data_IF_828834758039
#
_entry.id   IF_828834758039
#
_cell.length_a   1.000
_cell.length_b   1.000
_cell.length_c   1.000
_cell.angle_alpha   90.00
_cell.angle_beta   90.00
_cell.angle_gamma   90.00
#
_symmetry.space_group_name_H-M   'P 1'
#
loop_
_entity.id
_entity.type
_entity.pdbx_description
1 polymer ?
#
# COMPACT_ATOMS: atom_id res chain seq x y z
N UNK A 1 -15.07 8.33 6.41
CA UNK A 1 -14.99 6.88 5.76
C UNK A 1 -14.36 7.41 4.11
N UNK A 2 -13.14 6.65 3.81
CA UNK A 2 -12.57 6.97 2.10
C UNK A 2 -13.36 6.48 1.20
N UNK A 3 -12.97 7.89 -0.13
CA UNK A 3 -13.75 7.55 -1.45
C UNK A 3 -12.80 6.17 -1.91
N UNK A 4 -13.93 5.62 -2.22
CA UNK A 4 -13.49 4.45 -3.29
C UNK A 4 -12.54 5.11 -4.41
N UNK A 5 -12.96 6.02 -5.22
CA UNK A 5 -12.18 6.64 -6.32
C UNK A 5 -10.96 7.30 -6.30
N UNK A 6 -11.17 7.51 -4.86
CA UNK A 6 -9.28 7.74 -4.33
C UNK A 6 -8.28 6.65 -4.34
N UNK A 7 -9.18 5.24 -3.57
CA UNK A 7 -8.14 4.02 -3.63
C UNK A 7 -8.01 3.32 -4.59
N UNK A 8 -8.89 3.24 -5.00
CA UNK A 8 -8.79 2.22 -6.44
C UNK A 8 -7.74 2.59 -7.86
N UNK A 9 -7.84 4.17 -7.65
CA UNK A 9 -6.72 3.88 -8.87
C UNK A 9 -5.24 3.91 -8.85
N UNK A 10 -4.89 4.12 -7.41
CA UNK A 10 -3.78 4.10 -6.72
C UNK A 10 -3.74 2.68 -6.52
N UNK A 11 -4.06 1.75 -6.18
CA UNK A 11 -4.29 0.34 -6.40
C UNK A 11 -3.65 -0.13 -7.51
N UNK A 12 -4.47 0.37 -8.75
CA UNK A 12 -4.35 0.45 -10.34
C UNK A 12 -3.39 0.61 -10.84
N UNK A 13 -2.31 1.73 -10.00
CA UNK A 13 -1.11 2.35 -10.37
C UNK A 13 0.34 1.46 -9.69
N UNK A 14 0.03 1.08 -8.37
CA UNK A 14 1.06 0.34 -7.65
C UNK A 14 0.76 -1.54 -8.73
N UNK A 15 0.02 -2.16 -8.56
CA UNK A 15 -0.30 -3.31 -8.62
C UNK A 15 -0.54 -3.74 -10.10
N UNK A 16 -0.10 -4.61 -10.91
CA UNK A 16 -0.72 -5.42 -11.93
C UNK A 16 -2.41 -6.46 -11.85
N UNK A 17 -3.29 -5.68 -11.83
CA UNK A 17 -4.30 -6.48 -11.33
C UNK A 17 -4.50 -7.80 -12.39
N UNK A 18 -4.79 -8.62 -12.09
CA UNK A 18 -4.77 -9.67 -12.83
C UNK A 18 -6.48 -10.40 -13.36
N UNK A 19 -7.17 -10.05 -11.96
CA UNK A 19 -8.55 -10.58 -11.41
C UNK A 19 -9.24 -9.81 -10.28
N UNK A 20 -10.27 -9.07 -11.16
CA UNK A 20 -10.71 -8.23 -10.05
C UNK A 20 -12.53 -8.98 -10.16
N UNK A 21 -13.31 -9.01 -8.77
CA UNK A 21 -14.86 -9.13 -8.74
C UNK A 21 -15.74 -8.46 -7.33
N UNK A 22 -16.34 -8.14 -8.20
CA UNK A 22 -17.55 -7.06 -7.05
C UNK A 22 -18.90 -7.94 -6.92
N UNK A 23 -18.82 -8.13 -5.14
CA UNK A 23 -20.18 -8.71 -5.07
C UNK A 23 -21.02 -7.85 -4.20
N UNK A 24 -21.99 -7.11 -4.36
CA UNK A 24 -23.51 -6.60 -3.54
C UNK A 24 -24.21 -7.00 -2.27
N UNK A 25 -24.39 -6.77 -1.44
CA UNK A 25 -25.55 -7.35 -0.76
C UNK A 25 -26.99 -6.69 -1.04
N UNK A 26 -27.59 -7.60 -1.00
CA UNK A 26 -28.96 -7.69 -1.75
C UNK A 26 -29.86 -6.36 -0.71
N UNK A 27 -30.27 -4.83 -0.74
CA UNK A 27 -31.07 -4.21 -0.07
C UNK A 27 -30.49 -3.66 1.04
N UNK A 28 -28.61 -3.31 0.63
CA UNK A 28 -27.93 -2.69 2.07
C UNK A 28 -27.03 -1.66 1.65
N UNK A 29 -26.57 -1.25 0.32
CA UNK A 29 -25.12 -0.83 -0.07
C UNK A 29 -24.05 -1.31 -0.23
N UNK A 30 -23.82 -2.20 0.93
CA UNK A 30 -22.77 -2.73 1.22
C UNK A 30 -22.15 -3.72 -0.54
N UNK A 31 -20.93 -3.49 -0.52
CA UNK A 31 -20.22 -4.60 -1.70
C UNK A 31 -18.94 -4.78 -0.58
N UNK A 32 -18.83 -5.98 -1.38
CA UNK A 32 -17.17 -6.56 -1.28
C UNK A 32 -16.95 -6.27 -2.77
N UNK A 33 -15.16 -5.84 -2.34
CA UNK A 33 -14.60 -6.02 -4.11
C UNK A 33 -13.25 -7.09 -3.99
N UNK A 34 -13.01 -7.39 -4.44
CA UNK A 34 -11.82 -9.25 -4.58
C UNK A 34 -11.11 -8.82 -5.61
N UNK A 35 -9.78 -8.26 -6.18
CA UNK A 35 -8.74 -8.52 -6.50
C UNK A 35 -7.85 -9.37 -6.58
N UNK A 36 -7.35 -9.92 -7.67
CA UNK A 36 -5.95 -10.93 -7.78
C UNK A 36 -5.08 -10.05 -8.43
N UNK A 37 -3.97 -9.68 -7.95
CA UNK A 37 -2.67 -9.07 -8.30
C UNK A 37 -1.33 -9.63 -8.47
N UNK A 38 -0.64 -8.85 -9.22
CA UNK A 38 0.87 -9.07 -9.33
C UNK A 38 1.87 -7.97 -9.18
N UNK A 39 2.77 -8.25 -8.78
CA UNK A 39 3.85 -7.13 -8.43
C UNK A 39 4.03 -6.28 -9.76
N UNK A 40 3.80 -4.99 -9.82
CA UNK A 40 3.48 -4.56 -11.04
C UNK A 40 4.86 -4.56 -12.46
N UNK A 41 6.35 -4.98 -11.82
CA UNK A 41 7.30 -5.50 -12.77
C UNK A 41 6.78 -6.40 -13.47
N UNK A 42 5.94 -7.42 -13.65
CA UNK A 42 5.35 -8.18 -14.39
C UNK A 42 4.03 -8.05 -15.03
N UNK A 43 3.71 -6.70 -15.41
CA UNK A 43 2.89 -5.95 -16.10
C UNK A 43 3.82 -5.98 -17.76
N UNK A 44 2.94 -6.44 -18.40
CA UNK A 44 3.50 -6.88 -20.22
C UNK A 44 3.43 -5.71 -20.71
N UNK A 45 5.31 -5.70 -21.11
CA UNK A 45 5.56 -4.56 -22.13
C UNK A 45 5.57 -4.44 -23.42
N UNK A 46 4.69 -3.64 -24.39
CA UNK A 46 4.28 -3.88 -25.80
C UNK A 46 5.70 -3.45 -26.18
N UNK A 47 5.99 -4.00 -27.59
CA UNK A 47 6.91 -3.71 -28.23
C UNK A 47 6.09 -2.96 -29.64
N UNK A 48 5.96 -1.62 -29.59
CA UNK A 48 5.70 -0.78 -30.61
C UNK A 48 6.73 -0.15 -31.85
N UNK A 49 7.15 -0.08 -32.61
CA UNK A 49 8.09 0.19 -33.64
C UNK A 49 7.29 1.16 -34.92
N UNK A 50 7.56 2.23 -35.45
CA UNK A 50 6.71 3.22 -36.35
C UNK A 50 5.31 2.78 -36.02
N UNK A 51 4.92 3.12 -35.07
CA UNK A 51 3.50 3.06 -35.34
C UNK A 51 2.98 1.56 -35.12
N UNK A 52 3.26 0.26 -35.57
CA UNK A 52 3.33 -0.65 -35.62
C UNK A 52 3.29 -2.04 -33.55
N UNK A 53 2.38 -2.79 -33.66
CA UNK A 53 2.61 -3.60 -32.94
C UNK A 53 3.22 -5.18 -33.16
N UNK A 54 4.17 -5.29 -32.66
CA UNK A 54 5.17 -6.39 -33.02
C UNK A 54 5.19 -7.06 -31.80
N UNK A 55 4.46 -7.03 -30.55
CA UNK A 55 4.16 -7.96 -29.59
C UNK A 55 4.85 -7.97 -28.31
N UNK A 56 5.17 -8.40 -27.13
CA UNK A 56 5.65 -8.45 -25.79
C UNK A 56 6.92 -8.25 -25.98
N UNK A 57 7.40 -7.49 -25.15
CA UNK A 57 8.73 -7.39 -24.75
C UNK A 57 9.09 -8.86 -23.74
N UNK A 58 9.49 -9.89 -23.90
CA UNK A 58 9.84 -10.82 -23.15
C UNK A 58 10.71 -10.74 -21.83
N UNK A 59 9.84 -11.28 -20.60
CA UNK A 59 10.44 -10.88 -19.72
C UNK A 59 11.71 -11.08 -18.79
N UNK A 60 12.79 -10.98 -18.10
CA UNK A 60 13.76 -11.20 -17.52
C UNK A 60 13.14 -12.23 -16.66
N UNK A 61 14.09 -13.49 -16.72
CA UNK A 61 14.06 -14.27 -15.39
C UNK A 61 13.74 -13.81 -14.19
N UNK A 62 15.04 -12.85 -13.76
CA UNK A 62 15.04 -11.68 -12.54
C UNK A 62 13.75 -11.11 -11.99
N UNK A 63 12.84 -10.68 -12.85
CA UNK A 63 11.63 -10.53 -12.63
C UNK A 63 10.58 -11.63 -12.62
N UNK A 64 10.23 -12.54 -13.34
CA UNK A 64 9.83 -13.52 -13.19
C UNK A 64 9.32 -14.11 -12.06
N UNK A 65 10.69 -14.46 -11.16
CA UNK A 65 10.33 -14.90 -9.46
C UNK A 65 9.43 -14.23 -8.86
N UNK A 66 8.67 -12.85 -9.47
CA UNK A 66 8.21 -12.05 -8.50
C UNK A 66 6.62 -12.89 -8.65
N UNK A 67 6.57 -13.34 -9.03
CA UNK A 67 4.96 -14.55 -9.55
C UNK A 67 5.15 -15.41 -8.51
N UNK A 68 5.80 -16.05 -7.65
CA UNK A 68 5.78 -16.68 -6.33
C UNK A 68 5.46 -15.83 -5.54
N UNK A 69 5.07 -14.27 -5.38
CA UNK A 69 4.49 -13.50 -4.33
C UNK A 69 3.04 -12.73 -4.81
N UNK A 70 2.00 -13.60 -5.43
CA UNK A 70 0.30 -13.32 -5.84
C UNK A 70 0.00 -12.41 -4.48
N UNK A 71 -0.82 -11.29 -4.88
CA UNK A 71 -0.95 -9.94 -4.16
C UNK A 71 -2.77 -10.54 -3.91
N UNK A 72 -3.28 -10.02 -2.79
CA UNK A 72 -4.17 -10.11 -2.72
C UNK A 72 -5.12 -8.91 -2.21
N UNK A 73 -5.91 -8.27 -2.78
CA UNK A 73 -6.92 -7.41 -2.34
C UNK A 73 -8.36 -7.51 -2.23
N UNK A 74 -9.03 -7.34 -0.90
CA UNK A 74 -10.17 -7.25 -0.60
C UNK A 74 -10.43 -5.99 0.20
N UNK A 75 -11.03 -4.95 -0.96
CA UNK A 75 -12.41 -3.85 -0.19
C UNK A 75 -13.71 -3.98 0.39
N UNK A 76 -14.03 -3.85 1.64
CA UNK A 76 -15.33 -3.90 1.66
C UNK A 76 -15.73 -2.15 2.29
N UNK A 77 -17.43 -2.00 1.75
CA UNK A 77 -17.49 -0.77 1.80
C UNK A 77 -19.18 -0.33 1.60
N UNK A 78 -19.76 0.48 1.23
CA UNK A 78 -20.80 1.04 1.26
C UNK A 78 -21.37 1.75 0.17
N UNK A 79 -22.44 1.49 -0.39
CA UNK A 79 -22.90 2.76 -1.57
C UNK A 79 -23.66 3.32 -0.73
N UNK A 80 -23.92 5.14 -0.46
CA UNK A 80 -24.82 5.89 0.30
C UNK A 80 -26.18 6.16 -1.28
N UNK A 81 -27.17 6.87 -0.77
CA UNK A 81 -28.23 7.16 -1.57
C UNK A 81 -28.02 7.40 -2.74
N UNK A 82 -26.93 9.06 -2.73
CA UNK A 82 -27.15 9.36 -4.14
C UNK A 82 -25.57 8.59 -5.38
N UNK A 83 -25.50 7.48 -4.34
CA UNK A 83 -24.35 6.39 -5.39
C UNK A 83 -22.88 6.97 -5.07
N UNK A 84 -22.29 7.18 -4.41
CA UNK A 84 -21.18 7.13 -4.20
C UNK A 84 -20.50 6.32 -3.13
N UNK A 85 -19.89 5.18 -3.52
CA UNK A 85 -19.08 4.20 -2.94
C UNK A 85 -18.11 4.38 -1.81
N UNK A 86 -18.34 4.58 -0.81
CA UNK A 86 -16.96 4.63 0.55
C UNK A 86 -17.02 3.26 1.25
N UNK A 87 -15.34 3.29 1.34
CA UNK A 87 -14.49 2.17 2.10
C UNK A 87 -14.50 2.23 3.16
N UNK A 88 -15.11 1.30 4.33
CA UNK A 88 -14.92 0.54 5.51
C UNK A 88 -13.73 -0.29 5.90
N UNK A 89 -13.42 -1.14 5.17
CA UNK A 89 -11.62 -2.15 5.28
C UNK A 89 -11.21 -2.34 3.82
N UNK A 90 -9.85 -2.77 3.93
CA UNK A 90 -8.90 -2.86 2.99
C UNK A 90 -8.05 -3.33 3.63
N UNK A 91 -8.25 -4.98 3.02
CA UNK A 91 -7.01 -5.66 3.32
C UNK A 91 -6.13 -6.27 1.97
N UNK A 92 -4.83 -5.86 2.16
CA UNK A 92 -4.15 -5.72 1.45
C UNK A 92 -3.02 -6.77 1.66
N UNK A 93 -2.79 -8.17 1.20
CA UNK A 93 -1.39 -9.16 1.61
C UNK A 93 -1.37 -9.84 0.57
N UNK A 94 0.22 -10.35 0.96
CA UNK A 94 0.70 -11.70 -0.28
C UNK A 94 1.18 -12.68 1.07
N UNK A 95 0.94 -13.74 0.19
CA UNK A 95 1.11 -15.42 0.75
C UNK A 95 2.17 -16.06 -0.61
N UNK A 96 3.35 -16.18 0.49
CA UNK A 96 4.50 -17.07 -0.74
C UNK A 96 4.46 -18.38 0.25
N UNK A 97 4.89 -19.42 -0.08
CA UNK A 97 5.10 -20.86 0.49
C UNK A 97 6.71 -20.89 -0.26
N UNK A 98 7.28 -20.09 0.75
CA UNK A 98 8.73 -19.95 0.77
C UNK A 98 9.34 -19.98 2.20
N UNK A 99 10.59 -21.02 2.62
CA UNK A 99 11.16 -20.92 3.72
C UNK A 99 12.27 -19.95 3.87
N UNK A 100 11.96 -19.38 4.71
CA UNK A 100 13.27 -18.15 5.00
C UNK A 100 14.14 -18.33 6.02
N UNK A 101 13.90 -20.18 6.44
CA UNK A 101 14.85 -20.31 8.11
C UNK A 101 16.48 -20.30 7.82
N UNK A 102 16.78 -20.26 7.01
CA UNK A 102 17.93 -19.98 6.25
C UNK A 102 18.64 -18.45 6.68
N UNK A 103 17.98 -17.32 6.57
CA UNK A 103 18.23 -16.04 6.10
C UNK A 103 17.64 -15.39 6.94
N UNK A 104 17.00 -16.16 8.10
CA UNK A 104 15.91 -15.22 9.10
C UNK A 104 16.17 -13.85 9.78
N UNK A 105 18.20 -13.74 9.60
CA UNK A 105 18.58 -13.15 10.50
C UNK A 105 17.93 -11.25 9.68
N UNK A 106 18.14 -11.74 8.28
CA UNK A 106 18.28 -10.51 6.86
C UNK A 106 16.43 -10.15 6.83
N UNK A 107 15.67 -11.21 7.33
CA UNK A 107 14.04 -10.95 7.19
C UNK A 107 13.66 -10.33 8.31
N UNK A 108 13.86 -10.57 9.56
CA UNK A 108 13.83 -10.30 10.82
C UNK A 108 14.33 -8.30 10.35
N UNK A 109 15.50 -8.33 10.37
CA UNK A 109 15.76 -7.17 9.61
C UNK A 109 15.06 -6.21 8.91
N UNK A 110 14.87 -6.51 7.65
CA UNK A 110 13.87 -5.95 7.08
C UNK A 110 12.14 -5.78 7.24
N UNK A 111 12.18 -6.94 7.93
CA UNK A 111 10.63 -6.60 8.88
C UNK A 111 10.60 -5.55 9.92
N UNK A 112 11.67 -5.29 10.36
CA UNK A 112 12.20 -4.11 11.33
C UNK A 112 12.14 -2.53 10.46
N UNK A 113 12.56 -2.58 9.67
CA UNK A 113 12.65 -1.19 8.39
C UNK A 113 11.14 -1.25 8.33
N UNK A 114 10.77 -1.94 7.51
CA UNK A 114 9.20 -1.51 7.39
C UNK A 114 8.09 -2.00 8.42
N UNK A 115 8.28 -1.55 9.53
CA UNK A 115 7.54 -1.83 10.79
C UNK A 115 6.66 -1.08 10.61
N UNK A 116 6.43 0.20 10.15
CA UNK A 116 5.15 1.07 9.92
C UNK A 116 3.85 0.61 8.84
N UNK A 117 4.64 0.12 7.83
CA UNK A 117 3.68 0.27 6.86
C UNK A 117 3.65 -1.18 6.45
N UNK A 118 4.28 -2.32 7.20
CA UNK A 118 4.06 -3.54 6.49
C UNK A 118 4.19 -4.52 8.11
N UNK A 119 3.22 -5.30 7.86
CA UNK A 119 3.53 -6.89 8.60
C UNK A 119 3.56 -8.31 7.84
N UNK A 120 5.14 -8.74 8.68
CA UNK A 120 5.29 -10.12 8.16
C UNK A 120 5.09 -11.22 9.18
N UNK A 121 4.22 -12.30 9.22
CA UNK A 121 3.81 -12.94 9.38
C UNK A 121 4.27 -14.76 8.82
N UNK A 122 4.69 -15.74 10.12
CA UNK A 122 5.22 -17.04 9.67
C UNK A 122 5.07 -17.94 9.87
N UNK A 123 3.49 -18.34 8.91
CA UNK A 123 2.87 -19.72 9.20
C UNK A 123 3.44 -20.66 8.75
N UNK A 124 3.83 -22.38 9.98
CA UNK A 124 4.05 -22.96 9.78
C UNK A 124 2.90 -24.49 10.21
N UNK A 125 3.20 -25.34 8.92
CA UNK A 125 1.90 -26.18 9.29
C UNK A 125 2.59 -27.30 10.08
N UNK A 126 1.22 -27.53 11.17
CA UNK A 126 1.45 -28.36 12.41
C UNK A 126 1.49 -29.96 11.80
N UNK A 127 1.14 -30.23 10.89
CA UNK A 127 1.26 -31.32 10.45
C UNK A 127 2.42 -31.69 9.46
N UNK A 128 3.13 -30.55 8.97
CA UNK A 128 4.59 -30.88 8.67
C UNK A 128 5.11 -29.41 8.60
N UNK A 129 5.98 -29.68 9.87
CA UNK A 129 6.94 -27.90 9.84
C UNK A 129 7.74 -27.86 8.45
N UNK A 130 8.28 -28.40 7.96
CA UNK A 130 9.00 -27.90 6.42
C UNK A 130 7.93 -27.33 5.58
N UNK A 131 7.18 -26.98 5.62
CA UNK A 131 5.49 -26.39 4.69
C UNK A 131 5.97 -25.14 5.64
N UNK A 132 6.47 -23.68 5.44
CA UNK A 132 6.03 -22.50 5.80
C UNK A 132 5.73 -21.73 4.46
N UNK A 133 4.85 -20.88 4.99
CA UNK A 133 4.05 -19.89 4.09
C UNK A 133 4.36 -18.66 5.02
N UNK A 134 5.12 -17.47 4.50
CA UNK A 134 5.04 -16.24 4.65
C UNK A 134 3.81 -15.65 4.27
N UNK A 135 2.98 -14.77 5.08
CA UNK A 135 2.03 -14.23 4.74
C UNK A 135 2.61 -12.56 5.32
N UNK A 136 2.67 -11.62 4.36
CA UNK A 136 2.97 -9.80 4.52
C UNK A 136 1.62 -9.67 4.00
N UNK A 137 1.18 -8.55 5.33
CA UNK A 137 0.16 -7.93 5.30
C UNK A 137 0.88 -5.86 5.01
N UNK A 138 0.08 -5.62 4.17
CA UNK A 138 0.13 -4.12 4.52
C UNK A 138 -0.36 -3.62 5.59
N UNK A 139 -0.65 -2.46 6.37
CA UNK A 139 -0.30 -1.52 7.37
C UNK A 139 -1.68 -0.58 6.80
N UNK A 140 -1.91 -0.60 5.87
CA UNK A 140 -3.27 0.28 5.46
C UNK A 140 -4.50 0.77 5.58
N UNK A 141 -5.20 -0.87 6.20
CA UNK A 141 -6.16 -1.06 6.90
C UNK A 141 -5.76 -0.06 8.29
N UNK A 142 -4.43 -0.07 8.56
CA UNK A 142 -4.39 0.92 9.82
C UNK A 142 -4.18 2.43 10.21
N UNK A 143 -4.49 3.12 8.43
CA UNK A 143 -4.21 4.45 8.55
C UNK A 143 -5.55 4.36 8.73
N UNK A 144 -7.17 3.86 8.44
CA UNK A 144 -7.52 4.28 8.51
C UNK A 144 -8.73 4.84 9.48
N UNK A 145 -8.87 3.95 10.56
CA UNK A 145 -9.43 4.44 11.97
C UNK A 145 -9.36 5.99 12.15
N UNK A 146 -7.84 6.56 12.28
CA UNK A 146 -6.91 7.84 11.75
C UNK A 146 -7.69 8.73 11.30
N UNK A 147 -8.68 8.41 10.30
CA UNK A 147 -9.57 9.45 9.59
C UNK A 147 -11.11 9.33 9.93
N UNK A 148 -11.58 8.28 9.83
CA UNK A 148 -12.87 8.43 10.71
C UNK A 148 -13.49 9.60 11.83
N UNK A 149 -12.57 9.82 12.84
CA UNK A 149 -12.66 10.65 13.71
C UNK A 149 -12.48 11.92 13.82
N UNK A 150 -11.60 12.30 12.78
CA UNK A 150 -11.44 13.66 11.92
C UNK A 150 -12.79 14.43 11.17
N UNK A 151 -13.31 13.44 10.00
CA UNK A 151 -14.62 13.85 9.30
C UNK A 151 -15.67 14.34 9.79
N UNK A 152 -15.43 13.72 10.67
CA UNK A 152 -17.04 13.35 11.98
C UNK A 152 -17.39 14.71 13.13
N UNK A 153 -16.41 15.89 12.65
CA UNK A 153 -16.43 17.44 13.49
C UNK A 153 -16.86 18.72 13.29
N UNK A 154 -17.49 18.46 11.38
CA UNK A 154 -17.45 19.70 10.70
C UNK A 154 -18.96 19.56 10.43
N UNK A 155 -19.81 19.18 10.89
CA UNK A 155 -21.69 18.89 10.78
C UNK A 155 -22.41 19.65 11.78
N UNK A 156 -21.98 19.85 12.94
CA UNK A 156 -22.12 20.74 14.68
C UNK A 156 -21.52 21.80 14.98
N UNK A 157 -21.65 22.76 13.24
CA UNK A 157 -21.26 24.13 13.11
C UNK A 157 -22.24 25.39 13.42
N UNK A 158 -23.45 25.18 14.19
CA UNK A 158 -24.38 26.12 14.62
C UNK A 158 -23.89 26.85 15.84
N UNK A 159 -24.56 28.30 15.70
CA UNK A 159 -24.35 29.07 16.84
C UNK A 159 -22.98 29.21 17.51
N UNK A 160 -22.54 30.04 17.80
CA UNK A 160 -22.43 31.71 18.12
C UNK A 160 -21.18 32.32 18.12
N UNK A 161 -21.07 33.35 17.91
CA UNK A 161 -20.40 34.35 18.91
C UNK A 161 -18.95 34.86 18.15
N UNK A 162 -18.66 36.05 17.43
CA UNK A 162 -17.64 37.36 17.34
C UNK A 162 -16.49 36.95 18.42
N UNK A 163 -15.08 36.80 17.55
CA UNK A 163 -14.74 37.99 17.84
C UNK A 163 -13.46 38.48 16.57
N UNK A 164 -12.38 39.45 16.62
CA UNK A 164 -11.56 39.66 15.89
C UNK A 164 -9.59 39.43 16.34
N UNK A 165 -8.93 38.56 15.65
CA UNK A 165 -7.34 39.22 15.25
C UNK A 165 -6.88 38.90 14.06
N UNK A 166 -6.13 39.83 13.29
CA UNK A 166 -5.13 39.93 13.09
C UNK A 166 -3.90 39.68 12.54
N UNK A 167 -3.58 38.32 12.09
CA UNK A 167 -2.36 37.71 11.49
C UNK A 167 -1.82 36.77 10.90
N UNK A 168 -0.70 37.40 10.15
CA UNK A 168 0.50 36.73 8.98
C UNK A 168 0.29 35.55 9.12
N UNK A 169 0.45 34.65 8.19
CA UNK A 169 2.10 35.23 7.08
C UNK A 169 2.46 34.41 5.87
N UNK A 170 3.05 34.80 4.94
CA UNK A 170 3.39 34.43 3.81
C UNK A 170 3.66 32.91 3.37
N UNK A 171 2.85 32.34 2.00
CA UNK A 171 3.19 31.27 1.98
C UNK A 171 4.58 30.05 1.55
N UNK A 172 4.69 29.41 2.28
CA UNK A 172 5.41 28.24 2.22
C UNK A 172 5.86 27.59 1.32
N UNK A 173 6.81 27.52 0.42
CA UNK A 173 6.85 26.45 -0.58
C UNK A 173 7.13 25.27 -0.13
N UNK A 174 6.20 24.49 -0.06
CA UNK A 174 6.76 23.26 0.32
C UNK A 174 7.41 21.91 -0.53
N UNK A 175 8.65 22.05 0.19
CA UNK A 175 10.13 20.88 -0.38
C UNK A 175 9.55 19.54 0.36
N UNK A 176 9.07 18.96 -0.58
CA UNK A 176 8.63 17.79 -0.28
C UNK A 176 10.00 16.43 -0.09
N UNK A 177 10.75 16.41 0.94
CA UNK A 177 11.91 15.26 0.96
C UNK A 177 11.10 14.07 1.32
N UNK A 178 11.42 12.95 0.90
CA UNK A 178 10.46 11.42 1.26
C UNK A 178 11.03 10.44 2.40
N UNK A 179 11.33 11.25 3.49
CA UNK A 179 11.62 10.03 4.60
C UNK A 179 10.51 9.72 5.39
N UNK A 180 10.83 8.09 5.48
CA UNK A 180 9.68 7.59 6.02
C UNK A 180 9.80 7.58 7.27
N UNK A 181 10.70 7.94 7.75
CA UNK A 181 11.22 8.61 9.53
C UNK A 181 9.96 9.41 9.87
N UNK A 182 10.31 11.04 9.01
CA UNK A 182 9.27 12.09 8.71
C UNK A 182 7.78 11.91 8.57
N UNK A 183 7.56 11.05 8.20
CA UNK A 183 5.80 10.76 8.08
C UNK A 183 5.07 10.76 9.39
N UNK A 184 5.84 10.52 10.56
CA UNK A 184 5.35 11.75 12.28
C UNK A 184 5.19 12.97 12.43
N UNK A 185 5.74 13.63 11.20
CA UNK A 185 5.77 15.33 11.50
C UNK A 185 4.62 15.54 10.55
N UNK A 186 3.76 14.54 9.48
CA UNK A 186 2.89 15.32 8.86
C UNK A 186 1.49 14.91 9.91
N UNK A 187 1.42 15.15 11.32
CA UNK A 187 0.35 15.53 12.34
C UNK A 187 0.89 16.39 12.70
N UNK A 188 0.37 17.86 13.25
CA UNK A 188 0.30 18.10 14.32
C UNK A 188 -1.01 17.92 14.66
N UNK A 189 -1.12 17.48 16.30
CA UNK A 189 -2.30 17.05 16.73
C UNK A 189 -3.96 17.05 16.44
N UNK A 190 -3.53 18.14 16.04
CA UNK A 190 -5.30 19.14 15.88
C UNK A 190 -5.91 19.35 14.53
N UNK A 191 -4.46 18.87 13.30
CA UNK A 191 -4.83 19.33 11.87
C UNK A 191 -5.30 18.62 11.11
N UNK A 192 -6.42 18.49 10.31
CA UNK A 192 -7.04 17.81 9.35
C UNK A 192 -6.23 17.25 8.15
N UNK A 193 -6.01 16.04 7.97
CA UNK A 193 -5.59 15.28 6.99
C UNK A 193 -5.92 15.49 5.39
N UNK A 194 -5.35 16.48 4.79
CA UNK A 194 -6.51 16.53 3.56
C UNK A 194 -6.40 15.57 2.66
N UNK A 195 -6.82 15.33 1.34
CA UNK A 195 -7.19 14.47 0.44
C UNK A 195 -5.76 14.49 0.07
N UNK A 196 -5.04 15.06 -0.20
CA UNK A 196 -3.30 15.20 -0.70
C UNK A 196 -2.78 14.38 0.16
N UNK A 197 -2.58 14.93 1.64
CA UNK A 197 -1.82 14.03 2.74
C UNK A 197 -2.35 12.68 2.29
N UNK A 198 -3.44 12.33 2.89
CA UNK A 198 -3.91 11.06 2.73
C UNK A 198 -3.49 10.15 1.67
N UNK A 199 -3.97 10.87 0.18
CA UNK A 199 -3.51 10.64 -1.21
C UNK A 199 -1.59 9.78 -0.98
N UNK A 200 -0.75 10.83 -0.33
CA UNK A 200 0.42 10.81 -0.38
C UNK A 200 0.60 9.15 1.11
N UNK A 201 -0.19 9.36 2.19
CA UNK A 201 0.19 7.93 3.02
C UNK A 201 -0.49 6.56 2.17
N UNK A 202 -1.29 6.94 1.20
CA UNK A 202 -1.65 5.61 0.55
C UNK A 202 -0.55 5.19 -0.63
N UNK A 203 0.04 6.05 -1.26
CA UNK A 203 1.28 5.58 -1.98
C UNK A 203 1.93 5.17 -1.23
N UNK A 204 3.03 6.27 -0.12
CA UNK A 204 3.71 5.25 1.09
C UNK A 204 3.69 4.54 1.45
N UNK A 205 2.40 3.60 1.58
CA UNK A 205 2.12 2.06 1.72
C UNK A 205 1.99 1.02 1.22
N UNK A 206 1.37 1.75 0.12
CA UNK A 206 1.48 0.66 -1.62
C UNK A 206 3.24 0.13 -2.26
N UNK A 207 3.78 1.45 -2.24
CA UNK A 207 5.40 1.90 -2.56
C UNK A 207 5.92 0.67 -1.19
N UNK A 208 5.46 0.92 -0.12
CA UNK A 208 6.81 0.43 0.83
C UNK A 208 6.07 -1.60 0.88
N UNK A 209 4.86 -1.50 0.71
CA UNK A 209 4.38 -2.71 0.58
C UNK A 209 4.99 -4.00 -0.74
N UNK A 210 5.09 -3.25 -1.82
CA UNK A 210 5.49 -3.36 -3.38
C UNK A 210 7.03 -3.82 -3.35
N UNK A 211 7.52 -3.10 -2.59
CA UNK A 211 9.17 -2.81 -2.31
C UNK A 211 9.69 -4.01 -1.62
N UNK A 212 8.34 -4.10 -0.33
CA UNK A 212 9.02 -5.19 0.55
C UNK A 212 9.00 -6.41 0.17
N UNK A 213 7.75 -6.93 -1.08
CA UNK A 213 7.74 -7.92 -1.49
C UNK A 213 8.66 -8.01 -2.84
N UNK A 214 8.87 -7.40 -3.25
CA UNK A 214 10.57 -6.99 -4.02
C UNK A 214 11.73 -7.32 -3.51
N UNK A 215 11.84 -7.05 -2.11
CA UNK A 215 13.28 -7.03 -1.08
C UNK A 215 13.17 -8.68 -0.94
N UNK A 216 12.38 -9.43 -0.40
CA UNK A 216 12.05 -11.02 -0.19
C UNK A 216 12.09 -11.52 -1.76
N UNK A 217 11.51 -10.86 -2.61
CA UNK A 217 12.17 -11.97 -3.92
C UNK A 217 13.84 -12.00 -3.91
N UNK A 218 14.20 -10.72 -4.03
CA UNK A 218 15.72 -10.74 -3.93
C UNK A 218 16.74 -11.52 -3.21
N UNK A 219 16.43 -11.50 -1.87
CA UNK A 219 16.84 -12.29 -0.81
C UNK A 219 16.65 -13.92 -0.89
N UNK A 220 15.32 -14.01 -0.95
CA UNK A 220 14.64 -15.15 -0.93
C UNK A 220 15.03 -16.34 -1.84
N UNK A 221 14.33 -15.62 -2.74
CA UNK A 221 14.36 -16.32 -4.64
C UNK A 221 15.35 -15.85 -5.36
N UNK A 222 16.23 -15.23 -5.55
CA UNK A 222 17.49 -14.40 -5.96
C UNK A 222 19.00 -14.90 -5.42
N UNK A 223 19.10 -15.22 -3.67
CA UNK A 223 19.93 -15.22 -2.77
C UNK A 223 20.51 -14.12 -2.52
N UNK A 224 20.57 -13.11 -2.81
CA UNK A 224 20.96 -11.41 -2.87
C UNK A 224 21.47 -11.46 -1.08
N UNK A 225 22.53 -11.16 -0.90
CA UNK A 225 22.88 -10.40 0.75
C UNK A 225 22.25 -9.30 1.06
N UNK A 226 21.73 -8.80 2.11
CA UNK A 226 20.97 -7.94 2.74
C UNK A 226 22.30 -6.73 2.10
N UNK A 227 23.44 -6.51 2.62
CA UNK A 227 24.67 -5.68 2.00
C UNK A 227 24.65 -5.46 1.13
N UNK A 228 24.45 -5.86 -0.12
CA UNK A 228 23.83 -5.76 -1.82
C UNK A 228 22.66 -4.96 -2.01
N UNK A 229 22.06 -4.60 -1.02
CA UNK A 229 20.35 -4.20 -1.02
C UNK A 229 20.32 -2.81 -0.12
N UNK A 230 21.07 -2.56 1.21
CA UNK A 230 21.62 -1.92 2.14
C UNK A 230 21.15 -0.28 1.01
N UNK A 231 22.09 -0.09 0.33
CA UNK A 231 22.18 1.34 -0.30
C UNK A 231 21.02 1.68 -0.76
N UNK A 232 19.65 0.67 -1.06
CA UNK A 232 18.16 1.31 -1.70
C UNK A 232 17.78 1.58 -0.44
N UNK A 233 18.34 1.80 0.81
CA UNK A 233 17.37 2.22 1.75
C UNK A 233 18.16 3.94 2.06
N UNK A 234 19.23 3.77 2.15
CA UNK A 234 20.20 5.08 2.17
C UNK A 234 19.71 6.15 1.06
N UNK A 235 19.53 6.23 -0.05
CA UNK A 235 19.51 7.22 -0.82
C UNK A 235 18.00 7.40 -0.78
N UNK A 236 17.75 6.91 0.44
CA UNK A 236 15.96 7.48 0.48
C UNK A 236 16.37 8.44 2.32
N UNK A 237 17.61 8.46 2.44
CA UNK A 237 17.57 9.30 4.08
C UNK A 237 18.19 10.52 3.06
N UNK A 238 18.74 10.61 2.43
CA UNK A 238 19.94 11.98 1.70
C UNK A 238 19.25 13.30 0.42
N UNK A 239 18.29 12.98 -0.02
CA UNK A 239 17.81 13.93 -1.01
C UNK A 239 16.80 15.43 -0.42
#
# INVERSE_FOLDING_TARGET
MIDYDLIVPKLKSHFFIIFSEKFYQKNSGVFIERFVAKHALLRPKLIVVNDQVHGFKKMSQHVASLEKFPIFIEIEGQTDDDGNEYITNIDLYSEANISCQDRLSDIIYLSNSFKKTVSLDRVLSVNNPTKENMVIFSKLQSLLPEIDTWINYNDDDDDDDDDDDDSLDEGADINLVMDPENTALLLDDDSELTSEQLSVLIDICLTSFTNFVKLLDDILVKGKSLKNIEHIFQDSESI
#
